data_IF_485176108327
#
_entry.id   IF_485176108327
#
_cell.length_a   1.000
_cell.length_b   1.000
_cell.length_c   1.000
_cell.angle_alpha   90.00
_cell.angle_beta   90.00
_cell.angle_gamma   90.00
#
_symmetry.space_group_name_H-M   'P 1'
#
loop_
_entity.id
_entity.type
_entity.pdbx_description
1 polymer ?
#
# COMPACT_ATOMS: atom_id res chain seq x y z
N UNK A 1 -74.22 -24.68 -31.94
CA UNK A 1 -73.28 -23.38 -32.80
C UNK A 1 -72.36 -23.53 -31.62
N UNK A 2 -71.45 -23.73 -32.02
CA UNK A 2 -69.90 -24.59 -30.80
C UNK A 2 -69.02 -23.13 -31.06
N UNK A 3 -68.68 -22.98 -29.23
CA UNK A 3 -67.98 -21.74 -28.93
C UNK A 3 -66.62 -21.82 -29.20
N UNK A 4 -65.70 -22.41 -30.13
CA UNK A 4 -64.59 -22.35 -30.66
C UNK A 4 -64.17 -21.16 -31.73
N UNK A 5 -65.06 -20.46 -32.22
CA UNK A 5 -64.77 -19.70 -33.62
C UNK A 5 -64.12 -18.03 -32.48
N UNK A 6 -64.88 -17.63 -31.11
CA UNK A 6 -64.14 -16.60 -30.11
C UNK A 6 -62.90 -17.48 -29.57
N UNK A 7 -62.30 -18.06 -29.56
CA UNK A 7 -61.12 -18.48 -29.22
C UNK A 7 -59.89 -18.36 -30.23
N UNK A 8 -60.52 -18.17 -31.40
CA UNK A 8 -59.54 -18.27 -32.71
C UNK A 8 -59.03 -16.58 -32.79
N UNK A 9 -60.28 -15.72 -32.50
CA UNK A 9 -60.10 -14.45 -32.37
C UNK A 9 -59.37 -13.98 -31.41
N UNK A 10 -59.13 -14.30 -30.29
CA UNK A 10 -58.36 -14.46 -28.92
C UNK A 10 -57.20 -14.68 -28.70
N UNK A 11 -56.71 -15.63 -29.90
CA UNK A 11 -55.45 -15.88 -30.45
C UNK A 11 -54.70 -15.12 -31.36
N UNK A 12 -55.35 -14.64 -31.98
CA UNK A 12 -54.78 -13.53 -33.31
C UNK A 12 -54.68 -12.25 -32.51
N UNK A 13 -55.05 -11.85 -31.40
CA UNK A 13 -55.42 -10.26 -30.63
C UNK A 13 -53.56 -10.80 -29.41
N UNK A 14 -53.70 -12.09 -29.06
CA UNK A 14 -52.20 -12.20 -28.86
C UNK A 14 -51.13 -12.46 -28.75
N UNK A 15 -51.08 -12.80 -30.62
CA UNK A 15 -50.19 -12.42 -31.79
C UNK A 15 -49.58 -10.98 -31.85
N UNK A 16 -50.83 -10.30 -31.76
CA UNK A 16 -49.98 -8.65 -31.78
C UNK A 16 -49.85 -8.04 -31.18
N UNK A 17 -50.14 -8.62 -29.96
CA UNK A 17 -48.90 -8.51 -28.56
C UNK A 17 -47.53 -8.67 -28.93
N UNK A 18 -46.96 -9.32 -29.31
CA UNK A 18 -45.80 -10.34 -29.15
C UNK A 18 -44.82 -9.49 -31.04
N UNK A 19 -45.82 -8.51 -31.88
CA UNK A 19 -45.00 -8.07 -32.99
C UNK A 19 -44.48 -6.45 -32.21
N UNK A 20 -44.69 -5.98 -31.30
CA UNK A 20 -44.76 -4.32 -30.94
C UNK A 20 -43.43 -5.00 -29.55
N UNK A 21 -42.73 -5.90 -29.58
CA UNK A 21 -41.10 -5.74 -28.93
C UNK A 21 -40.29 -4.86 -30.20
N UNK A 22 -40.81 -3.64 -30.84
CA UNK A 22 -39.54 -3.04 -31.57
C UNK A 22 -39.97 -1.48 -30.97
N UNK A 23 -40.46 -1.64 -30.00
CA UNK A 23 -40.25 0.08 -30.03
C UNK A 23 -39.74 0.14 -28.19
N UNK A 24 -38.74 -0.18 -27.79
CA UNK A 24 -38.61 0.75 -26.32
C UNK A 24 -38.15 1.93 -26.99
N UNK A 25 -38.66 3.34 -26.52
CA UNK A 25 -38.59 4.06 -26.38
C UNK A 25 -39.49 5.35 -25.45
N UNK A 26 -40.18 5.35 -24.85
CA UNK A 26 -40.50 6.09 -23.87
C UNK A 26 -39.41 7.12 -22.89
N UNK A 27 -39.77 7.97 -22.42
CA UNK A 27 -38.56 8.88 -22.14
C UNK A 27 -38.83 8.53 -20.71
N UNK A 28 -39.94 7.93 -19.72
CA UNK A 28 -40.03 7.73 -18.86
C UNK A 28 -38.97 6.36 -18.54
N UNK A 29 -39.06 5.12 -19.25
CA UNK A 29 -38.47 4.00 -19.10
C UNK A 29 -36.80 4.22 -19.49
N UNK A 30 -35.93 5.50 -20.67
CA UNK A 30 -34.82 5.75 -20.26
C UNK A 30 -34.43 6.62 -19.40
N UNK A 31 -35.51 7.48 -18.42
CA UNK A 31 -34.91 8.17 -17.44
C UNK A 31 -34.91 7.01 -16.19
N UNK A 32 -35.66 6.06 -16.25
CA UNK A 32 -35.55 5.12 -15.10
C UNK A 32 -34.31 3.78 -14.97
N UNK A 33 -34.07 3.26 -16.15
CA UNK A 33 -32.72 2.64 -16.48
C UNK A 33 -31.74 3.94 -16.41
N UNK A 34 -31.25 5.67 -16.43
CA UNK A 34 -30.30 6.65 -15.87
C UNK A 34 -30.20 6.66 -14.68
N UNK A 35 -31.27 6.87 -14.18
CA UNK A 35 -31.34 6.64 -12.47
C UNK A 35 -31.31 5.05 -11.48
N UNK A 36 -30.93 4.62 -12.43
CA UNK A 36 -30.86 2.86 -11.76
C UNK A 36 -28.86 2.64 -12.46
N UNK A 37 -28.97 3.40 -13.23
CA UNK A 37 -26.91 3.37 -13.87
C UNK A 37 -26.63 4.57 -12.73
N UNK A 38 -26.52 5.71 -12.34
CA UNK A 38 -26.30 6.42 -12.17
C UNK A 38 -26.11 5.80 -10.29
N UNK A 39 -27.12 4.84 -9.74
CA UNK A 39 -27.24 4.99 -8.33
C UNK A 39 -26.33 3.59 -8.37
N UNK A 40 -26.41 2.92 -9.23
CA UNK A 40 -25.18 1.74 -9.07
C UNK A 40 -23.44 2.11 -9.39
N UNK A 41 -23.19 2.96 -9.98
CA UNK A 41 -22.11 3.85 -10.15
C UNK A 41 -21.55 4.48 -9.09
N UNK A 42 -22.71 5.03 -8.29
CA UNK A 42 -22.71 5.73 -7.03
C UNK A 42 -22.52 5.08 -5.72
N UNK A 43 -22.71 3.23 -5.77
CA UNK A 43 -22.73 2.57 -4.80
C UNK A 43 -20.97 1.79 -4.95
N UNK A 44 -20.89 1.66 -6.41
CA UNK A 44 -19.18 1.27 -6.26
C UNK A 44 -18.76 2.04 -5.88
N UNK A 45 -18.84 3.36 -6.34
CA UNK A 45 -17.69 4.51 -6.34
C UNK A 45 -17.42 4.23 -4.58
N UNK A 46 -18.66 4.27 -3.61
CA UNK A 46 -18.33 4.36 -2.57
C UNK A 46 -17.44 3.06 -1.52
N UNK A 47 -18.02 2.06 -2.13
CA UNK A 47 -17.39 0.57 -2.14
C UNK A 47 -15.29 0.55 -2.41
N UNK A 48 -15.00 1.54 -3.75
CA UNK A 48 -13.77 1.36 -3.87
C UNK A 48 -13.62 2.77 -3.02
N UNK A 49 -14.09 3.40 -2.46
CA UNK A 49 -13.35 4.78 -1.57
C UNK A 49 -13.16 4.06 0.06
N UNK A 50 -14.25 3.41 0.50
CA UNK A 50 -13.94 2.56 1.85
C UNK A 50 -12.92 1.61 1.97
N UNK A 51 -12.26 1.37 0.68
CA UNK A 51 -11.29 0.46 0.94
C UNK A 51 -9.84 1.00 0.34
N UNK A 52 -9.60 2.40 0.56
CA UNK A 52 -7.94 2.89 0.98
C UNK A 52 -8.26 3.16 2.39
N UNK A 53 -7.46 2.50 2.99
CA UNK A 53 -6.68 2.21 4.12
C UNK A 53 -5.56 3.56 3.45
N UNK A 54 -5.46 4.60 4.11
CA UNK A 54 -4.43 5.55 4.36
C UNK A 54 -3.33 4.69 3.95
N UNK A 55 -2.21 4.47 3.34
CA UNK A 55 -1.05 3.88 3.72
C UNK A 55 -0.31 5.10 4.53
N UNK A 56 -0.16 4.51 6.21
CA UNK A 56 0.51 5.18 6.79
C UNK A 56 1.78 6.02 6.10
N UNK A 57 1.45 6.88 5.67
CA UNK A 57 3.12 7.88 5.70
C UNK A 57 4.09 7.57 6.49
N UNK A 58 5.39 7.08 5.93
CA UNK A 58 6.83 6.95 6.74
C UNK A 58 6.75 8.03 7.12
N UNK A 59 6.69 8.17 8.85
CA UNK A 59 7.62 9.35 9.10
C UNK A 59 8.36 10.05 8.71
N UNK A 60 8.36 12.03 8.74
CA UNK A 60 9.41 12.31 7.83
C UNK A 60 10.85 12.32 8.15
N UNK A 61 10.86 11.99 9.39
CA UNK A 61 12.15 11.74 10.40
C UNK A 61 12.19 10.56 10.40
N UNK A 62 13.17 9.65 10.86
CA UNK A 62 13.51 8.09 11.09
C UNK A 62 14.93 8.47 12.16
N UNK A 63 14.70 7.51 12.99
CA UNK A 63 15.69 7.76 14.05
C UNK A 63 15.80 6.05 14.59
N UNK A 64 17.27 5.53 13.76
CA UNK A 64 17.71 4.41 14.06
C UNK A 64 19.12 4.37 14.95
N UNK A 65 18.64 3.38 15.67
CA UNK A 65 19.66 3.24 16.51
C UNK A 65 20.93 1.99 16.21
N UNK A 66 22.02 2.44 16.76
CA UNK A 66 23.03 1.20 16.17
C UNK A 66 23.71 1.22 17.01
N UNK A 67 24.27 -0.42 17.54
CA UNK A 67 25.45 -0.60 18.17
C UNK A 67 26.17 -1.60 17.70
N UNK A 68 27.74 -0.60 17.64
CA UNK A 68 28.55 -1.03 17.31
C UNK A 68 29.79 -2.05 17.96
N UNK A 69 29.83 -2.61 17.50
CA UNK A 69 30.45 -4.20 18.06
C UNK A 69 31.88 -3.93 17.36
N UNK A 70 33.53 -4.20 17.88
CA UNK A 70 34.67 -3.96 17.53
C UNK A 70 35.17 -5.13 18.39
N UNK A 71 35.68 -6.16 17.14
CA UNK A 71 36.78 -7.03 17.38
C UNK A 71 37.91 -6.82 18.00
N UNK A 72 38.58 -8.33 18.19
CA UNK A 72 39.94 -7.77 19.09
C UNK A 72 41.07 -6.86 17.87
N UNK A 73 41.07 -8.07 16.39
CA UNK A 73 41.65 -7.48 15.57
C UNK A 73 41.52 -5.95 14.95
N UNK A 74 40.13 -5.25 15.14
CA UNK A 74 39.92 -4.44 15.00
C UNK A 74 40.51 -2.85 16.21
N UNK A 75 39.93 -4.03 17.13
CA UNK A 75 40.72 -3.06 17.95
C UNK A 75 42.62 -2.79 18.63
N UNK A 76 43.15 -4.16 17.91
CA UNK A 76 44.82 -4.02 17.65
C UNK A 76 44.83 -3.06 16.43
N UNK A 77 43.93 -3.01 15.39
CA UNK A 77 44.38 -2.11 14.33
C UNK A 77 44.46 -0.27 14.49
N UNK A 78 43.50 -0.40 15.80
CA UNK A 78 43.87 1.24 16.39
C UNK A 78 44.58 1.18 17.49
N UNK A 79 45.82 0.68 17.23
CA UNK A 79 47.08 0.53 18.27
C UNK A 79 46.51 0.27 19.81
N UNK A 80 45.52 -0.51 19.86
CA UNK A 80 44.82 -1.12 21.02
C UNK A 80 44.35 0.04 22.53
N UNK A 81 44.21 1.53 21.71
CA UNK A 81 43.20 2.18 22.75
C UNK A 81 42.19 2.91 22.07
N UNK A 82 41.34 2.43 22.99
CA UNK A 82 39.69 2.81 23.13
C UNK A 82 39.52 3.78 22.75
N UNK A 83 40.18 5.15 22.91
CA UNK A 83 39.98 6.54 22.30
C UNK A 83 40.27 6.65 20.96
N UNK A 84 40.98 5.69 20.19
CA UNK A 84 41.31 5.80 19.02
C UNK A 84 39.89 5.09 18.38
N UNK A 85 39.84 3.82 18.61
CA UNK A 85 38.52 3.24 17.77
C UNK A 85 37.31 4.16 18.22
N UNK A 86 37.02 4.91 19.40
CA UNK A 86 35.76 5.67 19.65
C UNK A 86 35.62 6.60 18.89
N UNK A 87 36.65 7.41 18.70
CA UNK A 87 37.19 8.62 17.81
C UNK A 87 36.33 7.95 16.25
N UNK A 88 37.03 6.62 15.54
CA UNK A 88 37.09 6.03 14.18
C UNK A 88 35.40 5.66 14.18
N UNK A 89 34.93 5.50 14.80
CA UNK A 89 33.85 4.95 14.73
C UNK A 89 32.53 6.11 15.08
N UNK A 90 32.80 7.21 15.61
CA UNK A 90 32.12 8.17 15.84
C UNK A 90 32.06 9.03 14.39
N UNK A 91 33.41 9.11 13.63
CA UNK A 91 33.46 9.96 12.40
C UNK A 91 33.05 9.08 11.10
N UNK A 92 33.24 7.93 11.50
CA UNK A 92 32.93 6.84 10.52
C UNK A 92 31.24 7.25 10.66
N UNK A 93 30.58 7.39 11.54
CA UNK A 93 28.76 7.26 11.66
C UNK A 93 28.33 8.96 11.32
N UNK A 94 29.23 9.86 10.91
CA UNK A 94 29.01 11.36 11.23
C UNK A 94 29.33 11.30 9.71
N UNK A 95 30.23 10.75 9.07
CA UNK A 95 30.02 10.49 7.74
C UNK A 95 28.88 9.89 6.87
N UNK A 96 28.49 8.89 7.62
CA UNK A 96 27.24 8.35 6.86
C UNK A 96 25.79 9.41 7.20
N UNK A 97 25.64 9.51 8.39
CA UNK A 97 24.67 10.42 8.91
C UNK A 97 24.66 11.70 7.39
N UNK A 98 25.80 11.70 7.22
CA UNK A 98 25.65 13.26 6.09
C UNK A 98 25.31 12.51 4.98
N UNK A 99 25.40 11.98 4.80
CA UNK A 99 25.34 11.33 3.37
C UNK A 99 23.64 11.19 3.27
N UNK A 100 23.24 10.27 4.62
CA UNK A 100 21.73 10.00 4.61
C UNK A 100 21.12 11.45 4.24
N UNK A 101 21.31 12.53 4.55
CA UNK A 101 20.97 14.10 5.24
C UNK A 101 20.83 14.19 3.43
N UNK A 102 21.36 13.84 2.27
CA UNK A 102 21.30 13.92 1.03
C UNK A 102 20.68 13.75 0.19
N UNK A 103 19.67 12.41 1.07
CA UNK A 103 18.72 11.54 -0.06
C UNK A 103 17.14 12.42 0.54
N UNK A 104 16.98 12.81 -0.87
CA UNK A 104 14.98 13.05 -1.17
C UNK A 104 14.77 12.35 -0.21
N UNK A 105 14.42 11.05 0.09
CA UNK A 105 13.24 9.93 1.03
C UNK A 105 13.40 10.85 2.33
N UNK A 106 12.79 10.26 3.31
CA UNK A 106 12.52 10.48 4.85
C UNK A 106 14.06 11.15 5.35
N UNK A 107 14.00 11.75 6.10
CA UNK A 107 15.13 12.56 6.89
C UNK A 107 15.86 11.13 8.06
N UNK A 108 16.98 11.12 7.59
CA UNK A 108 17.26 9.72 8.68
C UNK A 108 18.60 10.44 9.24
N UNK A 109 18.03 10.52 10.92
CA UNK A 109 18.99 10.92 11.88
C UNK A 109 19.59 9.91 12.62
N UNK A 110 20.86 8.92 12.51
CA UNK A 110 21.51 7.62 12.97
C UNK A 110 21.85 7.65 14.66
N UNK A 111 21.72 7.32 15.26
CA UNK A 111 21.86 7.28 17.19
C UNK A 111 22.76 6.29 17.28
N UNK A 112 23.90 6.75 17.25
CA UNK A 112 25.11 5.72 18.57
C UNK A 112 24.15 5.44 19.88
N UNK A 113 23.75 4.23 20.23
CA UNK A 113 23.38 3.52 21.38
C UNK A 113 24.46 2.94 22.28
N UNK A 114 25.43 2.53 21.33
CA UNK A 114 26.58 1.95 22.14
C UNK A 114 28.20 1.67 20.93
N UNK A 115 28.58 1.60 21.71
CA UNK A 115 30.29 0.54 21.55
C UNK A 115 30.54 -0.58 22.40
N UNK A 116 30.77 -1.51 21.73
CA UNK A 116 30.99 -2.43 22.66
C UNK A 116 33.09 -2.80 21.96
N UNK A 117 33.71 -2.98 22.82
CA UNK A 117 35.30 -3.64 22.29
C UNK A 117 35.49 -4.30 22.93
N UNK A 118 36.08 -5.63 22.11
CA UNK A 118 36.58 -6.82 22.63
C UNK A 118 38.39 -6.66 22.52
N UNK A 119 38.84 -7.32 24.04
CA UNK A 119 39.60 -6.45 24.34
C UNK A 119 40.48 -7.90 24.39
N UNK A 120 40.03 -9.48 24.00
CA UNK A 120 40.69 -10.81 24.41
C UNK A 120 40.28 -11.49 23.23
N UNK A 121 41.36 -12.31 22.69
CA UNK A 121 40.89 -13.22 21.62
C UNK A 121 40.28 -14.25 21.82
N UNK A 122 38.92 -14.17 21.55
CA UNK A 122 38.22 -15.37 21.62
C UNK A 122 38.96 -16.57 20.78
N UNK A 123 39.61 -17.15 21.47
CA UNK A 123 40.35 -18.37 21.62
C UNK A 123 39.42 -20.05 21.84
N UNK A 124 38.42 -19.59 21.46
CA UNK A 124 37.43 -20.26 21.33
C UNK A 124 37.34 -22.26 20.53
N UNK A 125 38.52 -22.46 20.05
CA UNK A 125 39.31 -23.71 19.13
C UNK A 125 40.28 -23.77 19.45
N UNK A 126 40.64 -24.28 20.87
CA UNK A 126 41.66 -25.52 21.72
C UNK A 126 40.90 -26.76 21.89
#
# INVERSE_FOLDING_TARGET
MEPDDLKFNAKLQRRRRSFNRQHRTTLDDIEMEEEFLEAEDDIENDELAAHQRDKRQAPYIIYPEILVIVDYDGYRLHGGDNLQVKRYFISFWNGVDLRYRLLKGPRIRISIAGIIISRIIDNTLH
#
